data_IF_543011937760
#
_entry.id   IF_543011937760
#
_cell.length_a   1.000
_cell.length_b   1.000
_cell.length_c   1.000
_cell.angle_alpha   90.00
_cell.angle_beta   90.00
_cell.angle_gamma   90.00
#
_symmetry.space_group_name_H-M   'P 1'
#
loop_
_entity.id
_entity.type
_entity.pdbx_description
1 polymer ?
#
# COMPACT_ATOMS: atom_id res chain seq x y z
N UNK A 1 15.31 12.78 9.25
CA UNK A 1 15.18 13.94 8.51
C UNK A 1 17.03 13.78 8.37
N UNK A 2 16.75 14.17 7.12
CA UNK A 2 18.42 14.47 6.70
C UNK A 2 18.78 15.72 5.86
N UNK A 3 19.82 16.22 6.65
CA UNK A 3 20.29 17.70 6.55
C UNK A 3 21.13 18.02 5.30
N UNK A 4 21.59 18.39 4.56
CA UNK A 4 22.72 18.50 4.06
C UNK A 4 23.11 19.82 4.95
N UNK A 5 24.81 19.61 5.38
CA UNK A 5 25.24 20.96 5.83
C UNK A 5 26.06 21.74 4.89
N UNK A 6 26.79 22.74 5.40
CA UNK A 6 27.48 23.45 3.32
C UNK A 6 28.65 22.99 3.65
N UNK A 7 29.60 22.08 4.21
CA UNK A 7 30.62 21.37 5.09
C UNK A 7 30.43 19.91 3.63
N UNK A 8 29.11 20.11 3.00
CA UNK A 8 29.01 18.97 1.88
C UNK A 8 28.54 17.66 2.82
N UNK A 9 28.50 17.46 4.08
CA UNK A 9 28.07 16.30 5.19
C UNK A 9 26.70 16.02 5.08
N UNK A 10 25.95 15.19 4.31
CA UNK A 10 24.63 14.66 4.71
C UNK A 10 24.74 14.02 6.07
N UNK A 11 23.84 14.46 7.11
CA UNK A 11 23.66 14.03 8.18
C UNK A 11 22.27 13.47 8.41
N UNK A 12 22.10 12.03 8.24
CA UNK A 12 20.18 11.65 8.28
C UNK A 12 20.39 11.47 9.72
N UNK A 13 19.17 11.61 10.61
CA UNK A 13 19.02 11.59 11.98
C UNK A 13 17.75 10.69 11.53
N UNK A 14 17.89 9.51 12.05
CA UNK A 14 16.49 8.42 12.39
C UNK A 14 15.74 9.29 13.53
N UNK A 15 14.48 9.85 13.21
CA UNK A 15 13.30 9.65 14.03
C UNK A 15 13.10 8.70 15.48
N UNK A 16 14.06 8.74 16.58
CA UNK A 16 14.20 7.83 17.43
C UNK A 16 12.96 7.86 18.42
N UNK A 17 11.54 8.59 18.04
CA UNK A 17 10.24 8.24 18.94
C UNK A 17 9.37 8.92 17.77
N UNK A 18 8.53 8.25 18.66
CA UNK A 18 6.57 8.46 17.19
C UNK A 18 6.56 10.30 17.57
N UNK A 19 6.57 10.63 19.09
CA UNK A 19 6.17 11.50 19.66
C UNK A 19 7.40 13.36 18.48
N UNK A 20 8.48 12.55 18.31
CA UNK A 20 9.46 14.11 17.33
C UNK A 20 8.67 14.25 16.07
N UNK A 21 8.05 13.38 15.63
CA UNK A 21 7.65 13.44 14.12
C UNK A 21 5.64 13.78 14.47
N UNK A 22 5.60 14.86 13.27
CA UNK A 22 4.12 15.47 13.46
C UNK A 22 3.07 14.57 13.02
N UNK A 23 1.91 14.73 13.57
CA UNK A 23 0.88 14.15 13.72
C UNK A 23 0.65 13.41 12.05
N UNK A 24 0.86 14.89 11.58
CA UNK A 24 0.42 13.99 9.95
C UNK A 24 1.40 12.90 9.51
N UNK A 25 2.77 13.21 9.34
CA UNK A 25 3.42 12.10 9.10
C UNK A 25 3.18 10.82 9.39
N UNK A 26 2.73 10.39 11.00
CA UNK A 26 2.42 9.21 11.78
C UNK A 26 0.73 8.93 10.73
N UNK A 27 0.25 9.73 10.77
CA UNK A 27 -1.14 9.49 9.57
C UNK A 27 -0.61 8.84 8.16
N UNK A 28 0.15 9.62 7.59
CA UNK A 28 1.10 8.88 6.26
C UNK A 28 1.18 7.56 6.60
N UNK A 29 2.40 7.60 7.50
CA UNK A 29 3.02 6.59 7.32
C UNK A 29 1.79 5.25 7.73
N UNK A 30 0.65 5.46 8.92
CA UNK A 30 -0.51 4.17 8.70
C UNK A 30 -1.38 4.33 7.05
N UNK A 31 -1.52 5.29 5.89
CA UNK A 31 -2.01 5.04 5.34
C UNK A 31 -1.49 4.09 4.78
N UNK A 32 0.25 4.55 4.05
CA UNK A 32 0.86 4.06 3.51
C UNK A 32 0.77 2.30 3.70
N UNK A 33 0.76 2.00 5.00
CA UNK A 33 0.52 0.39 5.73
C UNK A 33 -0.47 0.05 4.97
N UNK A 34 -1.22 0.39 5.21
CA UNK A 34 -3.18 0.20 4.96
C UNK A 34 -3.20 -0.04 3.43
N UNK A 35 -2.55 1.05 2.79
CA UNK A 35 -2.50 0.80 1.19
C UNK A 35 -1.86 -0.44 1.01
N UNK A 36 -0.26 -0.67 1.17
CA UNK A 36 0.46 -1.69 0.45
C UNK A 36 -0.63 -3.02 0.88
N UNK A 37 -0.96 -2.85 2.60
CA UNK A 37 -1.51 -4.45 2.70
C UNK A 37 -2.84 -4.81 1.33
N UNK A 38 -3.08 -3.70 1.31
CA UNK A 38 -5.22 -3.69 0.86
C UNK A 38 -4.19 -3.67 -1.25
N UNK A 39 -2.64 -3.32 -1.63
CA UNK A 39 -2.63 -3.63 -2.88
C UNK A 39 -1.60 -5.39 -2.72
N UNK A 40 -1.32 -5.75 -1.97
CA UNK A 40 -1.08 -7.85 -1.95
C UNK A 40 -2.26 -8.27 -1.50
N UNK A 41 -3.53 -8.07 -1.04
CA UNK A 41 -4.42 -8.23 -1.06
C UNK A 41 -5.22 -8.89 -2.24
N UNK A 42 -5.26 -7.55 -2.96
CA UNK A 42 -5.80 -7.06 -4.40
C UNK A 42 -5.27 -7.64 -5.31
N UNK A 43 -3.95 -8.05 -5.51
CA UNK A 43 -2.93 -8.86 -6.24
C UNK A 43 -2.91 -10.42 -5.58
N UNK A 44 -3.39 -10.87 -5.18
CA UNK A 44 -3.45 -12.46 -4.36
C UNK A 44 -4.84 -12.45 -5.08
N UNK A 45 -6.19 -11.56 -4.76
CA UNK A 45 -7.58 -11.81 -5.04
C UNK A 45 -7.29 -11.91 -6.79
N UNK A 46 -6.28 -11.08 -7.85
CA UNK A 46 -6.27 -11.00 -9.37
C UNK A 46 -6.10 -12.23 -9.47
N UNK A 47 -4.71 -13.08 -8.61
CA UNK A 47 -4.16 -14.12 -9.18
C UNK A 47 -5.15 -15.57 -9.07
N UNK A 48 -6.01 -15.29 -8.20
CA UNK A 48 -7.05 -16.21 -7.94
C UNK A 48 -8.05 -16.11 -8.89
N UNK A 49 -8.71 -15.00 -9.67
CA UNK A 49 -9.35 -14.50 -10.49
C UNK A 49 -8.96 -14.63 -11.57
N UNK A 50 -7.94 -14.91 -12.34
CA UNK A 50 -7.37 -15.38 -13.75
C UNK A 50 -7.49 -16.72 -14.11
N UNK A 51 -7.85 -17.08 -15.51
CA UNK A 51 -7.72 -18.54 -16.38
C UNK A 51 -7.11 -19.59 -15.53
N UNK A 52 -5.97 -18.84 -15.46
CA UNK A 52 -4.23 -20.06 -15.06
C UNK A 52 -4.89 -21.10 -13.77
N UNK A 53 -5.91 -19.99 -13.17
CA UNK A 53 -5.88 -20.35 -11.51
C UNK A 53 -7.58 -21.19 -11.38
N UNK A 54 -7.51 -22.50 -11.67
CA UNK A 54 -8.57 -23.56 -11.06
C UNK A 54 -9.09 -23.45 -9.80
N UNK A 55 -8.54 -22.49 -9.07
CA UNK A 55 -9.18 -22.56 -7.56
C UNK A 55 -10.84 -21.89 -7.41
N UNK A 56 -11.40 -21.56 -8.56
CA UNK A 56 -12.72 -21.42 -8.89
C UNK A 56 -13.19 -21.77 -10.44
N UNK A 57 -13.97 -22.74 -9.91
CA UNK A 57 -14.98 -23.26 -11.28
C UNK A 57 -16.27 -22.29 -11.72
N UNK A 58 -17.20 -21.57 -10.72
CA UNK A 58 -18.13 -20.89 -11.37
C UNK A 58 -17.59 -19.72 -11.79
N UNK A 59 -17.88 -19.40 -13.20
CA UNK A 59 -17.52 -18.18 -13.43
C UNK A 59 -17.68 -16.62 -13.01
N UNK A 60 -19.19 -16.86 -12.55
CA UNK A 60 -19.89 -15.75 -11.77
C UNK A 60 -19.02 -15.28 -10.38
N UNK A 61 -18.88 -16.16 -10.04
CA UNK A 61 -17.62 -16.04 -8.90
C UNK A 61 -16.49 -15.39 -8.66
N UNK A 62 -16.05 -16.11 -10.21
CA UNK A 62 -14.41 -15.51 -10.75
C UNK A 62 -14.94 -13.80 -11.05
N UNK A 63 -15.94 -14.08 -11.87
CA UNK A 63 -15.95 -12.23 -12.36
C UNK A 63 -16.21 -11.30 -10.94
N UNK A 64 -16.57 -11.65 -9.71
CA UNK A 64 -17.08 -10.80 -8.74
C UNK A 64 -16.00 -10.53 -8.04
N UNK A 65 -14.91 -11.48 -7.84
CA UNK A 65 -13.74 -11.78 -7.23
C UNK A 65 -12.72 -10.68 -8.41
N UNK A 66 -12.53 -10.84 -9.37
CA UNK A 66 -11.89 -9.54 -10.57
C UNK A 66 -12.85 -8.25 -10.01
N UNK A 67 -13.79 -8.18 -9.97
CA UNK A 67 -14.48 -6.71 -9.67
C UNK A 67 -13.97 -6.53 -8.54
N UNK A 68 -13.50 -7.53 -7.87
CA UNK A 68 -13.20 -7.02 -5.75
C UNK A 68 -11.99 -6.53 -6.04
N UNK A 69 -11.24 -7.17 -6.84
CA UNK A 69 -9.73 -7.47 -6.81
C UNK A 69 -9.23 -5.47 -7.74
N UNK A 70 -10.20 -5.01 -8.58
CA UNK A 70 -10.06 -4.13 -9.03
C UNK A 70 -10.41 -2.95 -8.22
N UNK A 71 -11.38 -2.63 -7.64
CA UNK A 71 -12.00 -2.24 -6.54
C UNK A 71 -10.57 -1.67 -5.31
N UNK A 72 -10.38 -2.64 -4.53
CA UNK A 72 -9.28 -2.73 -3.83
C UNK A 72 -7.84 -2.02 -4.11
N UNK A 73 -8.15 -2.34 -5.46
CA UNK A 73 -6.87 -1.77 -5.85
C UNK A 73 -6.81 0.17 -6.00
N UNK A 74 -7.68 0.64 -6.81
CA UNK A 74 -7.95 1.46 -6.32
C UNK A 74 -8.42 2.23 -5.70
N UNK A 75 -8.80 1.57 -4.34
CA UNK A 75 -8.82 2.00 -3.05
C UNK A 75 -7.23 2.35 -2.38
N UNK A 76 -6.47 1.24 -2.55
CA UNK A 76 -5.08 1.66 -2.33
C UNK A 76 -4.39 2.60 -3.09
N UNK A 77 -4.67 2.74 -4.57
CA UNK A 77 -4.48 3.77 -5.10
C UNK A 77 -4.38 5.24 -4.72
N UNK A 78 -5.99 5.56 -4.58
CA UNK A 78 -6.05 6.68 -3.64
C UNK A 78 -5.49 6.86 -2.35
N UNK A 79 -5.25 5.93 -1.56
CA UNK A 79 -4.66 6.32 -0.59
C UNK A 79 -3.06 5.87 -0.81
N UNK A 80 -2.30 6.08 -1.51
CA UNK A 80 -1.38 6.30 -1.71
C UNK A 80 -1.11 7.93 -2.14
N UNK A 81 -1.79 8.25 -2.85
CA UNK A 81 -2.05 9.34 -3.75
C UNK A 81 -1.80 10.48 -2.70
N UNK A 82 -2.94 10.44 -1.40
CA UNK A 82 -3.21 11.46 -0.25
C UNK A 82 -1.88 11.39 0.56
#
# INVERSE_FOLDING_TARGET
NCVVQSTGQMQCKIYDSMLALSSDLQVARALCVIAIVMGVLGFLLSIVGTKCTKCLNEERVKAKVMITAGVTFICAAVMHLI
#
